data_IF_405860324894
#
_entry.id   IF_405860324894
#
_cell.length_a   1.000
_cell.length_b   1.000
_cell.length_c   1.000
_cell.angle_alpha   90.00
_cell.angle_beta   90.00
_cell.angle_gamma   90.00
#
_symmetry.space_group_name_H-M   'P 1'
#
loop_
_entity.id
_entity.type
_entity.pdbx_description
1 polymer ?
#
# COMPACT_ATOMS: atom_id res chain seq x y z
N UNK A 1 7.90 19.45 -3.90
CA UNK A 1 8.71 18.79 -4.33
C UNK A 1 8.95 18.16 -2.97
N UNK A 2 7.97 16.78 -3.09
CA UNK A 2 7.57 15.56 -1.53
C UNK A 2 8.59 14.61 -2.02
N UNK A 3 8.60 14.07 -3.49
CA UNK A 3 9.67 12.72 -3.91
C UNK A 3 10.66 13.04 -3.63
N UNK A 4 11.46 13.74 -3.76
CA UNK A 4 13.03 14.23 -3.84
C UNK A 4 13.18 14.25 -2.36
N UNK A 5 12.57 15.26 -1.19
CA UNK A 5 13.09 15.22 0.16
C UNK A 5 12.69 13.65 0.53
N UNK A 6 12.17 12.83 -0.15
CA UNK A 6 12.04 11.66 0.75
C UNK A 6 12.77 10.57 0.09
N UNK A 7 13.07 10.54 -1.18
CA UNK A 7 14.78 10.19 -1.49
C UNK A 7 15.96 10.56 -0.78
N UNK A 8 15.80 11.42 -0.92
CA UNK A 8 17.64 12.01 0.13
C UNK A 8 16.89 11.81 1.64
N UNK A 9 15.84 11.85 2.20
CA UNK A 9 15.76 11.06 3.87
C UNK A 9 16.04 9.50 3.39
N UNK A 10 15.56 8.94 2.66
CA UNK A 10 15.84 7.93 2.58
C UNK A 10 17.22 7.19 2.60
N UNK A 11 18.29 8.14 1.62
CA UNK A 11 19.78 7.88 1.41
C UNK A 11 20.45 8.31 2.99
N UNK A 12 19.79 9.65 3.40
CA UNK A 12 20.55 9.98 4.35
C UNK A 12 20.42 9.39 5.80
N UNK A 13 18.96 9.09 6.16
CA UNK A 13 18.68 8.56 7.24
C UNK A 13 18.33 7.08 7.26
N UNK A 14 17.94 6.86 5.86
CA UNK A 14 17.31 5.73 5.92
C UNK A 14 15.96 5.38 6.47
N UNK A 15 15.01 6.32 6.48
CA UNK A 15 13.79 6.33 6.20
C UNK A 15 13.11 7.47 5.93
N UNK A 16 12.18 7.89 5.37
CA UNK A 16 10.92 9.07 5.67
C UNK A 16 9.68 8.66 5.71
N UNK A 17 8.68 9.82 6.01
CA UNK A 17 7.50 10.06 6.36
C UNK A 17 6.48 10.12 5.21
N UNK A 18 5.90 8.17 5.65
CA UNK A 18 5.12 7.17 4.38
C UNK A 18 5.73 6.82 3.88
N UNK A 19 6.90 6.34 4.45
CA UNK A 19 7.46 5.15 3.52
C UNK A 19 6.90 3.79 2.83
N UNK A 20 5.55 3.13 3.67
CA UNK A 20 4.99 2.51 2.49
C UNK A 20 3.86 2.91 1.55
N UNK A 21 3.95 4.22 1.35
CA UNK A 21 4.10 4.47 -0.23
C UNK A 21 4.77 3.80 -1.49
N UNK A 22 6.12 3.69 -1.03
CA UNK A 22 7.47 3.35 -1.10
C UNK A 22 7.26 1.84 -1.26
N UNK A 23 6.33 1.07 -0.60
CA UNK A 23 6.43 -0.82 -0.06
C UNK A 23 6.49 -1.42 -1.55
N UNK A 24 6.27 -1.18 -2.61
CA UNK A 24 6.25 -1.75 -3.64
C UNK A 24 7.57 -1.83 -4.39
N UNK A 25 8.31 -0.93 -4.15
CA UNK A 25 9.76 -0.69 -4.79
C UNK A 25 10.87 -1.06 -3.39
N UNK A 26 10.64 -0.99 -2.62
CA UNK A 26 11.25 -1.38 -1.42
C UNK A 26 11.15 -2.76 -1.00
N UNK A 27 9.79 -3.54 -1.75
CA UNK A 27 9.49 -4.96 -1.84
C UNK A 27 9.76 -5.93 -2.81
N UNK A 28 10.58 -5.28 -3.83
CA UNK A 28 10.71 -5.86 -5.24
C UNK A 28 9.68 -5.81 -6.02
N UNK A 29 8.54 -5.76 -5.30
CA UNK A 29 7.27 -5.88 -6.73
C UNK A 29 6.98 -5.11 -7.83
N UNK A 30 6.01 -6.41 -8.56
CA UNK A 30 5.66 -5.51 -10.14
C UNK A 30 4.77 -4.61 -9.59
N UNK A 31 4.39 -4.09 -10.18
CA UNK A 31 2.77 -2.91 -10.25
C UNK A 31 1.73 -3.76 -10.82
N UNK A 32 0.81 -3.73 -9.57
CA UNK A 32 -0.30 -4.93 -9.57
C UNK A 32 -0.11 -6.11 -8.66
N UNK A 33 0.81 -6.22 -8.47
CA UNK A 33 1.32 -7.11 -7.30
C UNK A 33 0.69 -7.01 -6.12
N UNK A 34 0.03 -8.53 -5.80
CA UNK A 34 -0.42 -8.05 -4.16
C UNK A 34 0.79 -7.35 -3.07
N UNK A 35 0.36 -7.04 -2.08
CA UNK A 35 1.43 -6.68 -1.01
C UNK A 35 1.20 -7.46 -0.25
N UNK A 36 2.50 -7.51 0.63
CA UNK A 36 2.68 -8.63 1.33
C UNK A 36 1.87 -8.17 2.99
N UNK A 37 1.02 -8.65 3.68
CA UNK A 37 0.21 -8.75 4.68
C UNK A 37 0.45 -9.50 5.82
N UNK A 38 -0.33 -9.27 7.13
CA UNK A 38 -0.10 -10.37 7.95
C UNK A 38 -0.56 -11.90 7.60
N UNK A 39 -0.98 -12.03 6.53
CA UNK A 39 -1.50 -13.07 6.23
C UNK A 39 -0.07 -14.35 6.07
N UNK A 40 0.66 -13.75 5.50
CA UNK A 40 2.02 -13.68 4.62
C UNK A 40 3.06 -14.23 5.62
N UNK A 41 2.64 -13.86 7.01
CA UNK A 41 3.58 -14.71 8.39
C UNK A 41 3.12 -16.13 8.82
N UNK A 42 2.04 -16.63 8.28
CA UNK A 42 1.53 -17.90 9.20
C UNK A 42 1.83 -19.12 7.83
N UNK A 43 1.66 -19.50 8.61
CA UNK A 43 2.19 -21.26 7.62
C UNK A 43 0.66 -21.14 6.37
N UNK A 44 0.98 -21.85 5.79
CA UNK A 44 -0.36 -22.13 4.50
C UNK A 44 -1.61 -22.72 5.27
N UNK A 45 -1.29 -23.57 6.31
CA UNK A 45 -3.01 -24.39 6.44
C UNK A 45 -2.73 -23.50 8.27
N UNK A 46 -2.45 -22.66 8.41
CA UNK A 46 -3.48 -22.02 9.15
C UNK A 46 -4.68 -21.41 9.51
N UNK A 47 -5.19 -21.54 10.87
CA UNK A 47 -6.67 -21.49 10.83
C UNK A 47 -6.92 -19.92 10.82
N UNK A 48 -7.65 -19.78 9.94
CA UNK A 48 -9.06 -18.05 10.04
C UNK A 48 -9.82 -18.48 10.80
N UNK A 49 -10.09 -17.97 11.59
CA UNK A 49 -11.30 -17.11 12.24
C UNK A 49 -11.50 -16.17 11.93
N UNK A 50 -13.60 -15.65 11.46
CA UNK A 50 -14.15 -14.98 11.22
C UNK A 50 -15.08 -14.39 12.07
N UNK A 51 -14.65 -13.48 12.76
CA UNK A 51 -15.90 -13.12 13.89
C UNK A 51 -16.89 -12.53 13.29
N UNK A 52 -17.87 -12.64 13.42
CA UNK A 52 -19.14 -11.43 13.01
C UNK A 52 -19.41 -11.69 11.36
N UNK A 53 -18.84 -12.60 10.28
CA UNK A 53 -18.60 -12.68 9.12
C UNK A 53 -19.86 -12.13 8.35
N UNK A 54 -20.96 -11.96 8.94
CA UNK A 54 -21.97 -11.67 8.24
C UNK A 54 -21.92 -10.11 7.79
N UNK A 55 -21.01 -9.55 8.57
CA UNK A 55 -20.62 -7.86 8.46
C UNK A 55 -19.00 -8.01 8.25
N UNK A 56 -18.34 -8.69 8.99
CA UNK A 56 -16.50 -8.73 8.06
C UNK A 56 -16.65 -9.17 6.75
N UNK A 57 -17.48 -10.12 6.22
CA UNK A 57 -17.19 -9.98 5.12
C UNK A 57 -17.49 -9.52 3.89
N UNK A 58 -18.61 -8.37 3.99
CA UNK A 58 -19.01 -7.37 2.90
C UNK A 58 -17.58 -6.31 2.92
N UNK A 59 -17.38 -6.29 4.98
CA UNK A 59 -16.67 -5.00 4.67
C UNK A 59 -14.74 -5.36 3.99
N UNK A 60 -14.58 -6.40 4.15
CA UNK A 60 -13.18 -7.10 3.53
C UNK A 60 -13.46 -6.77 2.24
N UNK A 61 -14.79 -7.17 1.33
CA UNK A 61 -14.87 -7.01 -0.02
C UNK A 61 -14.85 -5.35 -0.40
N UNK A 62 -15.62 -4.06 0.42
CA UNK A 62 -14.93 -2.71 0.57
C UNK A 62 -13.64 -2.54 0.38
N UNK A 63 -12.79 -2.72 1.04
CA UNK A 63 -11.46 -2.42 1.79
C UNK A 63 -10.85 -1.79 0.06
N UNK A 64 -10.68 -2.73 -0.50
CA UNK A 64 -9.70 -2.37 -1.88
C UNK A 64 -9.97 -1.35 -2.66
N UNK A 65 -11.82 -0.94 -2.99
CA UNK A 65 -12.33 -0.37 -3.64
C UNK A 65 -12.27 1.14 -2.72
N UNK A 66 -12.46 1.44 -1.44
CA UNK A 66 -12.30 2.19 -0.61
C UNK A 66 -10.91 3.00 -0.44
N UNK A 67 -9.96 2.04 -0.24
CA UNK A 67 -8.58 1.96 -0.21
C UNK A 67 -7.98 2.88 -1.86
N UNK A 68 -8.07 2.31 -2.64
CA UNK A 68 -7.90 2.73 -4.05
C UNK A 68 -8.65 3.95 -4.61
N UNK A 69 -9.70 4.45 -3.80
CA UNK A 69 -10.62 6.21 -4.27
C UNK A 69 -9.86 6.84 -3.63
N UNK A 70 -9.59 6.92 -2.12
CA UNK A 70 -8.83 7.74 -1.46
C UNK A 70 -7.83 8.26 -2.33
N UNK A 71 -6.67 6.95 -2.75
CA UNK A 71 -5.60 7.23 -2.93
C UNK A 71 -5.45 7.48 -4.22
N UNK A 72 -6.62 7.37 -5.34
CA UNK A 72 -6.50 7.74 -6.64
C UNK A 72 -6.89 9.18 -6.70
N UNK A 73 -7.75 10.14 -5.46
CA UNK A 73 -7.77 11.41 -5.19
C UNK A 73 -6.23 12.00 -4.72
N UNK A 74 -5.72 11.50 -4.14
CA UNK A 74 -4.42 12.33 -3.45
C UNK A 74 -3.34 12.43 -4.65
N UNK A 75 -3.45 11.38 -5.47
CA UNK A 75 -2.69 11.70 -7.40
C UNK A 75 -3.38 12.76 -7.33
N UNK A 76 -4.39 12.95 -7.58
CA UNK A 76 -5.10 13.53 -8.65
C UNK A 76 -4.96 15.17 -8.31
N UNK A 77 -5.15 14.97 -7.30
CA UNK A 77 -4.85 16.82 -6.56
C UNK A 77 -2.96 17.18 -6.51
N UNK A 78 -2.19 16.43 -6.52
CA UNK A 78 -0.92 17.03 -7.02
C UNK A 78 -0.78 16.57 -8.46
N UNK A 79 -0.24 17.50 -8.51
CA UNK A 79 -0.51 18.01 -10.55
C UNK A 79 1.34 17.99 -10.52
N UNK A 80 2.41 17.04 -10.07
CA UNK A 80 3.52 17.09 -10.61
C UNK A 80 3.86 15.05 -11.04
N UNK A 81 3.30 15.13 -11.98
CA UNK A 81 4.04 14.41 -12.75
C UNK A 81 4.97 12.96 -12.18
N UNK A 82 4.46 12.23 -11.51
CA UNK A 82 4.89 10.68 -10.93
C UNK A 82 4.01 9.45 -11.12
N UNK A 83 3.70 8.81 -12.11
CA UNK A 83 2.99 8.12 -13.03
C UNK A 83 3.13 6.67 -12.02
N UNK A 84 4.45 6.30 -11.22
CA UNK A 84 5.29 5.35 -10.55
C UNK A 84 5.45 4.82 -9.61
N UNK A 85 5.13 5.72 -8.77
CA UNK A 85 6.09 5.57 -7.05
C UNK A 85 5.14 5.23 -5.96
N UNK A 86 3.85 5.65 -6.09
CA UNK A 86 3.14 5.47 -4.33
C UNK A 86 2.47 4.76 -4.16
N UNK A 87 1.77 3.78 -5.28
CA UNK A 87 0.57 2.88 -4.79
C UNK A 87 0.55 1.22 -5.49
N UNK A 88 1.61 1.21 -6.62
CA UNK A 88 1.53 -0.37 -7.18
C UNK A 88 -0.12 -1.01 -7.37
N UNK A 89 -1.34 0.20 -8.23
CA UNK A 89 -2.26 0.05 -8.18
C UNK A 89 -2.82 -0.21 -9.80
#
# INVERSE_FOLDING_TARGET
>A
MRTEHDLEMMDEVGFCTGIENYSMHIDGRNSGDPPYTLLDYFPDDFLCVIDESHVAVPQLHGQFAGDRRRKKLLLSTDSVFHRLLIIGL
#
